data_IF_572237568938
#
_entry.id   IF_572237568938
#
_cell.length_a   1.000
_cell.length_b   1.000
_cell.length_c   1.000
_cell.angle_alpha   90.00
_cell.angle_beta   90.00
_cell.angle_gamma   90.00
#
_symmetry.space_group_name_H-M   'P 1'
#
loop_
_entity.id
_entity.type
_entity.pdbx_description
1 polymer ?
#
# COMPACT_ATOMS: atom_id res chain seq x y z
N UNK A 1 -8.17 -11.71 11.94
CA UNK A 1 -8.10 -13.06 12.64
C UNK A 1 -8.40 -13.60 14.08
N UNK A 2 -9.44 -14.11 14.16
CA UNK A 2 -10.28 -14.54 14.95
C UNK A 2 -8.93 -15.57 16.04
N UNK A 3 -8.49 -15.52 17.17
CA UNK A 3 -7.23 -16.11 18.16
C UNK A 3 -8.09 -17.32 18.45
N UNK A 4 -7.54 -18.33 18.44
CA UNK A 4 -7.80 -19.54 19.18
C UNK A 4 -8.39 -19.58 20.73
N UNK A 5 -10.41 -19.19 20.41
CA UNK A 5 -10.90 -19.06 21.42
C UNK A 5 -11.56 -20.06 21.46
N UNK A 6 -11.33 -20.98 22.59
CA UNK A 6 -11.85 -22.89 22.65
C UNK A 6 -13.31 -22.80 22.76
N UNK A 7 -13.89 -21.67 23.12
CA UNK A 7 -15.36 -21.98 23.13
C UNK A 7 -15.63 -20.50 23.25
N UNK A 8 -16.86 -19.54 22.36
CA UNK A 8 -17.58 -18.53 21.94
C UNK A 8 -19.17 -19.05 22.81
N UNK A 9 -19.54 -17.93 23.39
CA UNK A 9 -20.88 -17.97 23.85
C UNK A 9 -22.05 -18.67 22.84
N UNK A 10 -22.74 -18.93 23.12
CA UNK A 10 -23.68 -19.65 22.27
C UNK A 10 -24.64 -18.80 21.37
N UNK A 11 -24.59 -17.30 22.04
CA UNK A 11 -25.56 -16.13 21.11
C UNK A 11 -24.73 -15.33 20.29
N UNK A 12 -23.17 -15.60 20.53
CA UNK A 12 -22.52 -14.93 19.79
C UNK A 12 -22.40 -14.64 18.13
N UNK A 13 -22.53 -13.76 17.39
CA UNK A 13 -22.88 -13.44 16.19
C UNK A 13 -21.82 -14.31 15.27
N UNK A 14 -20.76 -14.75 15.25
CA UNK A 14 -19.73 -15.95 14.87
C UNK A 14 -19.89 -16.91 14.61
N UNK A 15 -20.76 -17.66 15.79
CA UNK A 15 -22.10 -18.67 15.45
C UNK A 15 -22.94 -19.28 14.44
N UNK A 16 -23.50 -17.56 13.87
CA UNK A 16 -24.16 -17.54 12.90
C UNK A 16 -23.65 -17.74 11.72
N UNK A 17 -23.84 -18.85 10.77
CA UNK A 17 -23.12 -18.70 9.32
C UNK A 17 -23.58 -17.82 8.60
N UNK A 18 -24.40 -17.51 8.69
CA UNK A 18 -24.61 -15.94 7.43
C UNK A 18 -23.68 -14.88 8.00
N UNK A 19 -23.28 -14.48 9.34
CA UNK A 19 -22.91 -13.59 9.40
C UNK A 19 -21.50 -14.33 9.11
N UNK A 20 -20.54 -15.29 9.34
CA UNK A 20 -19.52 -16.00 9.02
C UNK A 20 -19.44 -15.69 7.43
N UNK A 21 -20.09 -15.71 6.48
CA UNK A 21 -19.91 -15.72 5.80
C UNK A 21 -19.65 -14.54 4.69
N UNK A 22 -21.00 -13.99 5.20
CA UNK A 22 -20.53 -12.19 4.99
C UNK A 22 -19.52 -11.42 5.60
N UNK A 23 -18.81 -11.33 7.03
CA UNK A 23 -17.30 -11.07 7.19
C UNK A 23 -17.02 -11.04 6.28
N UNK A 24 -16.63 -12.32 6.18
CA UNK A 24 -15.33 -13.20 5.75
C UNK A 24 -15.17 -13.05 4.46
N UNK A 25 -16.47 -12.87 3.31
CA UNK A 25 -16.43 -12.13 2.14
C UNK A 25 -16.30 -11.04 1.96
N UNK A 26 -16.73 -9.88 2.75
CA UNK A 26 -16.95 -8.30 2.67
C UNK A 26 -14.96 -8.37 2.92
N UNK A 27 -14.38 -8.94 3.92
CA UNK A 27 -12.69 -8.97 4.49
C UNK A 27 -12.00 -9.18 3.54
N UNK A 28 -12.51 -9.88 2.61
CA UNK A 28 -11.78 -10.71 1.57
C UNK A 28 -11.74 -9.91 -0.06
N UNK A 29 -12.81 -9.43 -0.04
CA UNK A 29 -12.85 -7.82 -0.80
C UNK A 29 -12.11 -6.60 -0.38
N UNK A 30 -12.20 -6.79 0.45
CA UNK A 30 -11.28 -5.28 0.79
C UNK A 30 -9.79 -5.78 0.92
N UNK A 31 -8.99 -6.55 1.16
CA UNK A 31 -8.27 -7.34 1.06
C UNK A 31 -7.05 -7.18 -0.44
N UNK A 32 -8.27 -8.08 -0.73
CA UNK A 32 -8.06 -8.00 -2.26
C UNK A 32 -7.98 -6.55 -3.03
N UNK A 33 -8.70 -6.00 -3.03
CA UNK A 33 -8.72 -4.44 -3.20
C UNK A 33 -6.80 -3.64 -2.81
N UNK A 34 -6.30 -3.66 -1.55
CA UNK A 34 -5.35 -3.61 -1.49
C UNK A 34 -4.11 -4.00 -1.59
N UNK A 35 -4.57 -5.61 -1.57
CA UNK A 35 -3.39 -6.25 -2.23
C UNK A 35 -2.11 -5.77 -3.28
N UNK A 36 -2.92 -5.40 -4.28
CA UNK A 36 -1.69 -4.69 -5.27
C UNK A 36 -0.98 -3.80 -4.63
N UNK A 37 -1.67 -3.05 -4.04
CA UNK A 37 -0.99 -1.74 -3.48
C UNK A 37 -0.02 -1.86 -2.59
N UNK A 38 0.41 -2.88 -2.11
CA UNK A 38 1.09 -3.36 -0.65
C UNK A 38 2.17 -4.71 -1.89
N UNK A 39 1.94 -5.26 -2.50
CA UNK A 39 2.72 -5.87 -3.16
C UNK A 39 4.04 -4.81 -4.08
N UNK A 40 3.47 -4.09 -4.52
CA UNK A 40 4.02 -2.95 -5.43
C UNK A 40 5.25 -2.32 -4.60
N UNK A 41 4.78 -2.25 -3.17
CA UNK A 41 5.22 -1.30 -2.41
C UNK A 41 6.43 -2.05 -1.64
N UNK A 42 5.93 -3.31 -1.70
CA UNK A 42 7.29 -4.38 -0.63
C UNK A 42 8.25 -4.48 -2.24
N UNK A 43 8.03 -4.50 -3.14
CA UNK A 43 8.54 -4.84 -4.07
C UNK A 43 9.73 -3.87 -4.51
N UNK A 44 8.40 -2.60 -4.85
CA UNK A 44 10.20 -1.68 -4.65
C UNK A 44 10.55 -0.99 -3.23
N UNK A 45 10.82 -1.01 -2.29
CA UNK A 45 11.75 -1.26 -1.49
C UNK A 45 12.95 -2.82 -1.70
N UNK A 46 12.48 -3.35 -2.51
CA UNK A 46 13.70 -4.24 -3.11
C UNK A 46 14.07 -3.86 -4.33
N UNK A 47 13.93 -2.93 -4.65
CA UNK A 47 14.02 -2.47 -6.62
C UNK A 47 15.68 -2.27 -6.94
N UNK A 48 16.78 -2.50 -5.76
CA UNK A 48 18.01 -3.14 -6.60
C UNK A 48 18.72 -4.36 -6.44
N UNK A 49 18.14 -5.16 -5.62
CA UNK A 49 18.45 -6.46 -5.31
C UNK A 49 17.34 -7.55 -5.93
N UNK A 50 16.48 -7.10 -6.02
CA UNK A 50 14.98 -7.88 -6.70
C UNK A 50 14.13 -8.32 -5.36
N UNK A 51 12.96 -9.18 -5.14
CA UNK A 51 12.45 -10.15 -4.17
C UNK A 51 11.72 -11.30 -4.64
N UNK A 52 12.02 -12.56 -4.29
CA UNK A 52 11.20 -13.79 -4.82
C UNK A 52 10.13 -14.17 -3.85
N UNK A 53 9.16 -15.03 -4.37
CA UNK A 53 7.52 -15.13 -4.12
C UNK A 53 7.47 -14.74 -2.69
N UNK A 54 8.54 -16.25 -1.64
CA UNK A 54 8.52 -16.49 -0.63
C UNK A 54 8.53 -15.32 0.14
N UNK A 55 9.53 -15.57 -0.09
CA UNK A 55 10.15 -13.92 0.81
C UNK A 55 8.90 -12.39 1.17
N UNK A 56 8.62 -11.91 -0.56
CA UNK A 56 7.26 -11.19 -0.39
C UNK A 56 6.28 -11.32 0.54
N UNK A 57 5.99 -12.69 0.52
CA UNK A 57 4.65 -13.14 1.48
C UNK A 57 5.02 -13.22 3.14
N UNK A 58 6.24 -12.93 3.28
CA UNK A 58 7.13 -13.30 4.68
C UNK A 58 6.57 -11.41 4.53
N UNK A 59 7.33 -11.25 4.17
CA UNK A 59 7.50 -9.44 4.13
C UNK A 59 6.35 -8.94 4.67
N UNK A 60 5.66 -9.03 3.52
CA UNK A 60 3.44 -8.85 3.66
C UNK A 60 3.42 -8.93 5.02
N UNK A 61 3.05 -10.14 5.55
CA UNK A 61 2.52 -10.74 6.82
C UNK A 61 3.56 -9.85 7.81
N UNK A 62 5.16 -10.10 7.71
CA UNK A 62 5.53 -9.22 9.42
C UNK A 62 4.92 -7.63 8.89
N UNK A 63 5.13 -7.08 7.96
CA UNK A 63 4.77 -5.39 8.14
C UNK A 63 3.68 -4.90 8.16
N UNK A 64 2.54 -6.21 7.88
CA UNK A 64 0.93 -5.87 8.62
C UNK A 64 0.54 -6.51 9.34
N UNK A 65 1.34 -6.95 10.67
CA UNK A 65 1.36 -7.48 11.79
C UNK A 65 -0.05 -8.65 11.66
N UNK A 66 0.41 -9.51 10.64
CA UNK A 66 -0.37 -10.71 10.02
C UNK A 66 -1.63 -10.52 9.92
N UNK A 67 -2.47 -8.73 9.37
CA UNK A 67 -4.06 -8.66 9.25
C UNK A 67 -3.80 -8.37 7.93
N UNK A 68 -2.92 -8.46 6.66
CA UNK A 68 -2.98 -9.20 5.94
C UNK A 68 -2.26 -10.17 5.18
N UNK A 69 -3.09 -11.47 5.05
CA UNK A 69 -2.19 -12.59 4.58
C UNK A 69 -3.04 -12.59 3.27
N UNK A 70 -1.73 -13.01 2.08
CA UNK A 70 -2.24 -13.28 1.04
C UNK A 70 -1.31 -14.42 0.26
N UNK A 71 -2.48 -15.33 0.06
CA UNK A 71 -1.95 -16.91 -0.12
C UNK A 71 -0.99 -16.73 -1.27
N UNK A 72 -0.27 -17.86 -1.44
CA UNK A 72 0.76 -18.50 -2.62
C UNK A 72 -0.42 -18.19 -4.16
N UNK A 73 -1.30 -18.74 -3.66
CA UNK A 73 -2.71 -19.25 -5.01
C UNK A 73 -3.35 -17.61 -5.17
N UNK A 74 -3.10 -16.66 -4.38
CA UNK A 74 -3.41 -15.18 -4.98
C UNK A 74 -2.40 -14.43 -5.44
N UNK A 75 -0.89 -14.72 -4.36
CA UNK A 75 0.03 -13.63 -5.29
C UNK A 75 0.67 -14.21 -6.17
N UNK A 76 0.59 -15.43 -7.28
CA UNK A 76 1.99 -15.87 -8.29
C UNK A 76 0.76 -15.21 -9.44
N UNK A 77 -0.69 -15.46 -9.28
CA UNK A 77 -1.55 -15.10 -11.01
C UNK A 77 -1.21 -13.32 -10.57
N UNK A 78 -1.14 -12.49 -9.52
CA UNK A 78 -1.28 -11.22 -9.51
C UNK A 78 -0.02 -11.15 -10.00
N UNK A 79 1.30 -11.68 -9.54
CA UNK A 79 2.70 -11.38 -9.95
C UNK A 79 2.92 -11.27 -11.54
N UNK A 80 2.14 -12.58 -11.85
CA UNK A 80 1.51 -13.26 -13.59
C UNK A 80 1.13 -11.73 -14.00
N UNK A 81 0.30 -11.49 -13.70
CA UNK A 81 -0.84 -10.31 -14.04
C UNK A 81 0.39 -9.06 -14.21
N UNK A 82 0.83 -8.49 -13.13
CA UNK A 82 1.77 -7.69 -13.31
C UNK A 82 3.11 -7.33 -13.67
N UNK A 83 3.48 -8.72 -14.34
CA UNK A 83 4.72 -9.14 -15.05
C UNK A 83 4.01 -8.89 -17.01
N UNK A 84 2.60 -9.36 -16.49
CA UNK A 84 2.08 -9.45 -18.57
C UNK A 84 2.19 -8.11 -18.67
N UNK A 85 1.95 -6.82 -18.17
CA UNK A 85 1.29 -5.12 -17.56
C UNK A 85 2.50 -4.57 -17.62
N UNK A 86 3.99 -5.49 -17.55
CA UNK A 86 5.16 -4.60 -17.57
C UNK A 86 5.17 -3.69 -16.35
N UNK A 87 4.08 -4.24 -15.34
CA UNK A 87 4.12 -3.14 -13.99
C UNK A 87 5.71 -3.59 -13.10
N UNK A 88 6.30 -5.10 -13.13
CA UNK A 88 7.38 -5.61 -12.97
C UNK A 88 7.89 -6.70 -13.82
N UNK A 89 8.88 -6.71 -13.94
CA UNK A 89 9.74 -7.96 -14.41
C UNK A 89 10.21 -8.63 -13.76
N UNK A 90 11.15 -10.23 -14.22
CA UNK A 90 11.58 -10.94 -13.06
C UNK A 90 12.84 -11.31 -13.78
N UNK A 91 13.76 -12.13 -13.05
CA UNK A 91 14.87 -13.43 -13.18
C UNK A 91 14.65 -13.84 -12.39
N UNK A 92 15.37 -15.12 -13.29
CA UNK A 92 15.73 -16.14 -12.58
C UNK A 92 17.26 -16.47 -12.10
N UNK A 93 17.58 -16.68 -10.46
CA UNK A 93 18.64 -16.79 -9.89
C UNK A 93 18.59 -18.05 -9.23
N UNK A 94 20.30 -18.76 -9.90
CA UNK A 94 20.07 -20.21 -8.91
C UNK A 94 20.49 -19.40 -7.58
N UNK A 95 19.90 -19.89 -6.21
CA UNK A 95 20.73 -20.01 -5.08
C UNK A 95 20.64 -20.89 -4.09
N UNK A 96 21.90 -21.49 -3.96
CA UNK A 96 21.82 -22.66 -3.09
C UNK A 96 21.30 -24.05 -4.04
N UNK A 97 21.83 -24.13 -5.31
CA UNK A 97 21.68 -25.53 -6.07
C UNK A 97 19.75 -25.17 -6.80
N UNK A 98 18.82 -23.95 -5.99
CA UNK A 98 17.58 -23.55 -6.16
C UNK A 98 17.52 -22.84 -7.50
N UNK A 99 16.96 -22.95 -8.47
CA UNK A 99 16.30 -21.65 -8.70
C UNK A 99 14.96 -20.97 -8.64
N UNK A 100 15.46 -19.26 -8.76
CA UNK A 100 14.36 -18.92 -8.32
C UNK A 100 13.89 -18.10 -9.17
N UNK A 101 12.52 -17.49 -9.11
CA UNK A 101 12.22 -16.09 -9.30
C UNK A 101 12.16 -14.80 -8.81
N UNK A 102 12.87 -13.86 -9.32
CA UNK A 102 13.11 -12.93 -8.41
C UNK A 102 12.19 -11.21 -9.06
N UNK A 103 11.41 -11.15 -8.50
CA UNK A 103 10.74 -9.62 -9.49
C UNK A 103 11.58 -8.64 -8.80
N UNK A 104 11.30 -7.29 -9.61
CA UNK A 104 11.90 -5.86 -9.55
C UNK A 104 10.76 -4.92 -10.49
N UNK A 105 10.36 -4.05 -9.75
CA UNK A 105 9.74 -2.94 -10.16
C UNK A 105 10.17 -2.84 -11.35
N UNK A 106 9.15 -2.06 -12.28
CA UNK A 106 9.65 -1.37 -13.58
C UNK A 106 9.84 0.37 -13.57
N UNK A 107 10.26 1.10 -14.26
CA UNK A 107 10.34 2.66 -13.83
C UNK A 107 8.64 3.17 -14.01
N UNK A 108 7.35 2.42 -14.89
CA UNK A 108 6.40 2.33 -15.21
C UNK A 108 6.22 2.06 -14.04
N UNK A 109 6.03 0.87 -13.25
CA UNK A 109 5.50 0.21 -12.08
C UNK A 109 5.77 1.22 -11.04
N UNK A 110 6.70 1.89 -10.74
CA UNK A 110 7.12 2.97 -9.51
C UNK A 110 5.92 4.17 -9.57
N UNK A 111 5.73 4.07 -11.45
CA UNK A 111 4.70 5.86 -10.90
C UNK A 111 3.28 4.95 -10.79
N UNK A 112 2.71 4.28 -10.91
CA UNK A 112 2.08 3.61 -10.88
C UNK A 112 1.67 3.08 -9.51
N UNK A 113 2.84 3.09 -8.55
CA UNK A 113 2.86 2.06 -7.03
C UNK A 113 2.52 3.71 -6.62
N UNK A 114 3.33 5.04 -6.71
CA UNK A 114 3.24 5.59 -6.17
C UNK A 114 2.03 6.51 -6.36
N UNK A 115 1.48 6.28 -7.82
CA UNK A 115 -0.05 7.11 -7.82
C UNK A 115 -1.42 6.21 -6.81
N UNK A 116 -0.97 4.93 -6.93
CA UNK A 116 -2.15 4.21 -6.27
C UNK A 116 -1.83 4.63 -4.70
N UNK A 117 -0.51 4.78 -4.08
CA UNK A 117 -0.55 4.92 -2.73
C UNK A 117 -0.74 6.41 -2.56
N UNK A 118 -0.17 6.88 -3.50
CA UNK A 118 -1.08 8.19 -3.35
C UNK A 118 -2.35 8.55 -3.29
N UNK A 119 -3.45 8.08 -4.41
CA UNK A 119 -5.10 7.81 -4.07
C UNK A 119 -5.17 6.89 -2.42
N UNK A 120 -5.06 5.86 -1.80
CA UNK A 120 -5.11 5.19 -0.87
C UNK A 120 -4.41 6.19 0.33
N UNK A 121 -3.83 7.02 0.18
CA UNK A 121 -3.69 7.58 1.39
C UNK A 121 -4.66 8.87 1.49
N UNK A 122 -4.62 9.56 0.46
CA UNK A 122 -5.90 10.37 0.72
C UNK A 122 -7.56 9.89 0.87
N UNK A 123 -7.65 8.61 -0.15
CA UNK A 123 -8.49 8.06 0.56
C UNK A 123 -9.16 7.63 1.91
N UNK A 124 -8.11 7.15 2.53
CA UNK A 124 -8.00 7.08 3.88
C UNK A 124 -7.98 8.49 4.69
N UNK A 125 -7.33 9.10 4.46
CA UNK A 125 -7.48 10.54 5.35
C UNK A 125 -8.55 11.18 5.05
N UNK A 126 -9.38 10.90 3.73
CA UNK A 126 -10.99 12.07 3.75
C UNK A 126 -11.79 11.01 4.72
N UNK A 127 -11.99 9.49 4.77
CA UNK A 127 -12.61 8.47 5.67
C UNK A 127 -12.66 8.67 6.78
N UNK A 128 -11.36 9.07 7.49
CA UNK A 128 -10.68 9.14 9.13
C UNK A 128 -11.63 9.54 10.12
N UNK A 129 -12.25 10.94 9.55
CA UNK A 129 -13.26 11.15 10.68
C UNK A 129 -14.65 10.16 10.45
N UNK A 130 -14.78 9.68 9.37
CA UNK A 130 -16.06 8.62 9.48
C UNK A 130 -16.15 7.39 9.96
N UNK A 131 -14.27 7.15 10.10
CA UNK A 131 -13.87 5.78 10.54
C UNK A 131 -13.42 5.96 12.22
N UNK A 132 -13.34 7.19 12.95
CA UNK A 132 -12.89 7.58 13.99
C UNK A 132 -11.18 6.82 14.47
N UNK A 133 -10.58 7.10 13.13
CA UNK A 133 -8.92 6.68 12.76
C UNK A 133 -8.39 8.01 12.69
N UNK A 134 -7.14 7.90 13.69
CA UNK A 134 -6.16 8.96 13.49
C UNK A 134 -5.29 8.54 12.72
N UNK A 135 -5.24 9.30 11.69
CA UNK A 135 -4.23 8.62 10.42
C UNK A 135 -2.99 10.03 10.36
N UNK A 136 -1.95 9.38 10.87
CA UNK A 136 -0.76 10.75 10.42
C UNK A 136 0.31 10.31 9.10
N UNK A 137 0.32 11.15 8.51
CA UNK A 137 0.45 11.04 6.82
C UNK A 137 1.87 11.26 7.29
N UNK A 138 2.84 10.65 6.47
CA UNK A 138 4.35 12.00 6.06
C UNK A 138 4.30 13.00 5.27
N UNK A 139 4.34 14.33 6.34
CA UNK A 139 4.15 15.56 5.93
C UNK A 139 5.20 15.83 5.27
N UNK A 140 6.35 15.44 5.71
CA UNK A 140 7.71 16.20 5.35
C UNK A 140 8.36 15.75 4.21
N UNK A 141 8.51 16.87 3.28
CA UNK A 141 9.14 16.16 1.77
C UNK A 141 8.44 15.53 0.98
N UNK A 142 7.23 15.63 1.00
CA UNK A 142 6.16 14.35 0.06
C UNK A 142 5.15 15.54 -0.19
N UNK A 143 4.48 15.69 -1.79
CA UNK A 143 3.78 16.36 -2.28
C UNK A 143 2.31 15.22 -2.74
N UNK A 144 1.38 15.30 -2.57
CA UNK A 144 -0.01 14.92 -3.13
C UNK A 144 -0.14 15.55 -4.12
N UNK A 145 0.10 15.31 -5.67
CA UNK A 145 -0.59 15.98 -6.16
C UNK A 145 -2.31 16.23 -6.38
N UNK A 146 -2.70 17.16 -6.75
CA UNK A 146 -3.75 17.91 -6.63
C UNK A 146 -4.63 17.60 -7.33
N UNK A 147 -4.36 16.76 -8.79
CA UNK A 147 -4.96 16.55 -9.97
C UNK A 147 -5.09 15.17 -9.68
N UNK A 148 -4.39 14.28 -9.33
CA UNK A 148 -4.47 13.02 -9.50
C UNK A 148 -3.93 12.08 -8.31
N UNK A 149 -3.90 12.99 -7.17
CA UNK A 149 -3.21 12.26 -6.21
C UNK A 149 -1.97 11.44 -5.60
N UNK A 150 -1.32 11.39 -7.04
CA UNK A 150 0.27 11.11 -7.18
C UNK A 150 0.90 11.77 -5.65
N UNK A 151 2.17 10.29 -5.18
CA UNK A 151 2.42 10.56 -3.98
C UNK A 151 3.87 11.01 -4.95
N UNK A 152 4.62 12.43 -4.60
CA UNK A 152 5.48 13.08 -5.31
C UNK A 152 6.64 13.11 -4.07
N UNK A 153 8.08 12.77 -4.07
CA UNK A 153 8.98 12.93 -2.90
C UNK A 153 9.33 14.60 -3.66
N UNK A 154 9.69 15.27 -2.64
CA UNK A 154 10.19 16.77 -2.59
C UNK A 154 11.77 17.05 -2.46
N UNK A 155 12.38 15.83 -2.09
CA UNK A 155 13.89 15.82 -1.80
C UNK A 155 14.18 15.70 -3.51
N UNK A 156 13.70 15.44 -4.53
CA UNK A 156 14.20 15.67 -5.77
C UNK A 156 13.87 16.48 -6.50
N UNK A 157 14.99 17.58 -7.00
CA UNK A 157 14.71 19.22 -7.08
C UNK A 157 14.33 19.32 -8.58
N UNK A 158 14.69 18.57 -9.22
CA UNK A 158 14.25 18.25 -11.06
C UNK A 158 12.87 17.89 -11.04
N UNK A 159 12.03 17.96 -9.65
CA UNK A 159 10.81 17.15 -9.86
C UNK A 159 9.42 18.50 -10.52
N UNK A 160 9.79 19.65 -11.66
CA UNK A 160 8.40 20.52 -12.16
C UNK A 160 7.49 19.99 -12.20
N UNK A 161 7.23 18.97 -12.70
CA UNK A 161 6.01 18.02 -13.44
C UNK A 161 5.63 16.82 -12.23
N UNK A 162 4.21 16.85 -12.47
CA UNK A 162 3.81 15.59 -11.85
C UNK A 162 4.18 14.25 -12.97
N UNK A 163 5.03 13.54 -12.24
CA UNK A 163 5.27 12.50 -13.49
C UNK A 163 4.13 11.32 -14.24
N UNK A 164 3.12 11.53 -13.16
CA UNK A 164 1.77 10.93 -13.96
C UNK A 164 1.31 11.45 -14.53
N UNK A 165 0.35 13.04 -14.04
CA UNK A 165 -0.32 13.51 -14.85
C UNK A 165 0.04 14.91 -15.42
N UNK A 166 1.71 15.23 -15.59
CA UNK A 166 1.79 16.15 -16.20
C UNK A 166 1.49 17.49 -15.73
N UNK A 167 1.21 17.86 -14.38
CA UNK A 167 0.63 19.17 -13.57
C UNK A 167 1.82 19.95 -13.34
N UNK A 168 2.30 20.60 -13.93
CA UNK A 168 3.32 21.57 -13.12
C UNK A 168 3.04 22.11 -11.41
N UNK A 169 4.17 21.45 -10.32
CA UNK A 169 4.02 21.53 -9.40
C UNK A 169 4.99 22.95 -8.66
N UNK A 170 6.06 23.23 -9.42
CA UNK A 170 6.60 23.99 -9.09
C UNK A 170 6.39 25.30 -8.15
N UNK A 171 4.95 25.26 -8.01
CA UNK A 171 4.20 26.79 -7.14
C UNK A 171 4.23 25.87 -6.11
N UNK A 172 3.75 24.50 -6.53
CA UNK A 172 3.10 23.87 -4.86
C UNK A 172 4.31 23.24 -4.00
N UNK A 173 5.35 23.78 -4.21
CA UNK A 173 6.54 22.98 -3.32
C UNK A 173 6.70 24.38 -2.32
N UNK A 174 6.19 25.50 -2.54
CA UNK A 174 6.68 26.36 -1.42
C UNK A 174 5.44 27.00 -0.34
N UNK A 175 4.41 26.36 -0.37
CA UNK A 175 2.95 26.77 0.37
C UNK A 175 3.46 26.45 1.97
N UNK A 176 3.88 27.37 2.60
CA UNK A 176 4.10 27.19 4.00
C UNK A 176 3.26 26.26 4.86
N UNK A 177 3.25 25.38 5.24
CA UNK A 177 2.21 24.92 6.24
C UNK A 177 1.70 25.67 7.59
N UNK A 178 0.81 27.08 7.25
CA UNK A 178 0.44 27.81 8.48
C UNK A 178 0.00 26.87 9.53
N UNK A 179 1.11 27.03 10.72
CA UNK A 179 0.73 25.96 11.91
C UNK A 179 -0.63 27.26 12.80
N UNK A 180 -1.55 26.83 12.68
CA UNK A 180 -3.05 26.93 13.25
C UNK A 180 -2.31 26.01 14.76
N UNK A 181 -0.95 27.12 15.34
CA UNK A 181 -0.93 27.19 17.05
C UNK A 181 -1.84 28.40 17.39
N UNK A 182 -2.62 28.63 17.57
CA UNK A 182 -3.95 29.76 18.09
C UNK A 182 -4.02 29.77 19.75
N UNK A 183 -2.59 28.70 20.31
CA UNK A 183 -2.70 29.13 21.66
C UNK A 183 -1.84 29.86 22.31
N UNK A 184 -2.71 30.98 22.53
CA UNK A 184 -2.26 31.98 23.04
C UNK A 184 -3.48 32.01 24.36
N UNK A 185 -2.93 31.70 25.20
CA UNK A 185 -3.68 32.49 26.78
C UNK A 185 -3.50 33.90 26.82
N UNK A 186 -5.04 34.61 26.92
CA UNK A 186 -4.76 35.71 27.67
C UNK A 186 -4.77 35.79 29.03
N UNK A 187 -3.87 36.02 29.81
CA UNK A 187 -3.63 37.15 30.75
C UNK A 187 -2.38 37.10 31.25
#
# INVERSE_FOLDING_TARGET
MIRQVKQFQAEALINSETYRNFVQKTQSEILRGISTVVVLKIINSHAKEGIYGYLLLRELEESTKKTLVIEEGTLYPLLKKLEKEKVIRSERKDVQGRSRKYYFITPEGQKIQNHLMGFFSKLVESMSDLMDINVDLPQKNVLFCPNCANRIDLKDPDSHFCEVCGLNIQNLRFVPKTNNENGDEIL
#
